data_IF_321056800679
#
_entry.id   IF_321056800679
#
_cell.length_a   1.000
_cell.length_b   1.000
_cell.length_c   1.000
_cell.angle_alpha   90.00
_cell.angle_beta   90.00
_cell.angle_gamma   90.00
#
_symmetry.space_group_name_H-M   'P 1'
#
loop_
_entity.id
_entity.type
_entity.pdbx_description
1 polymer ?
#
# COMPACT_ATOMS: atom_id res chain seq x y z
N UNK A 1 -12.47 10.98 2.06
CA UNK A 1 -13.04 11.01 0.51
C UNK A 1 -12.00 10.71 -0.89
N UNK A 2 -11.09 11.38 -1.11
CA UNK A 2 -9.99 11.14 -2.01
C UNK A 2 -9.57 9.37 -2.16
N UNK A 3 -9.24 8.79 -1.35
CA UNK A 3 -8.92 7.65 -1.08
C UNK A 3 -9.77 6.41 -1.33
N UNK A 4 -11.01 6.81 -1.26
CA UNK A 4 -12.26 5.72 -1.75
C UNK A 4 -12.80 6.04 -3.42
N UNK A 5 -12.81 7.22 -3.65
CA UNK A 5 -12.68 7.43 -4.91
C UNK A 5 -11.89 7.17 -5.89
N UNK A 6 -10.32 6.94 -5.44
CA UNK A 6 -9.53 6.58 -6.04
C UNK A 6 -9.54 4.87 -5.93
N UNK A 7 -9.92 4.09 -4.93
CA UNK A 7 -10.32 2.24 -5.19
C UNK A 7 -11.84 2.18 -6.13
N UNK A 8 -12.85 2.93 -6.18
CA UNK A 8 -13.66 2.83 -7.14
C UNK A 8 -13.23 3.15 -8.37
N UNK A 9 -12.67 4.18 -9.07
CA UNK A 9 -11.89 4.36 -9.88
C UNK A 9 -10.70 3.33 -10.62
N UNK A 10 -10.10 2.26 -9.72
CA UNK A 10 -9.80 1.24 -10.38
C UNK A 10 -10.61 -0.06 -10.60
N UNK A 11 -11.31 -0.02 -10.76
CA UNK A 11 -12.37 -1.04 -10.94
C UNK A 11 -12.97 -0.54 -12.21
N UNK A 12 -12.86 0.06 -12.74
CA UNK A 12 -13.39 1.08 -14.25
C UNK A 12 -11.94 1.12 -15.47
N UNK A 13 -10.54 1.55 -14.51
CA UNK A 13 -9.43 1.81 -14.89
C UNK A 13 -8.81 0.47 -16.10
N UNK A 14 -8.47 1.03 -17.07
CA UNK A 14 -7.31 0.22 -18.52
C UNK A 14 -6.54 -0.90 -17.91
N UNK A 15 -6.00 -2.32 -17.99
CA UNK A 15 -5.31 -3.11 -17.38
C UNK A 15 -4.28 -2.30 -17.09
N UNK A 16 -3.66 -1.64 -18.08
CA UNK A 16 -2.12 -0.69 -18.12
C UNK A 16 -1.98 0.02 -16.94
N UNK A 17 -3.22 0.75 -17.01
CA UNK A 17 -3.87 1.87 -15.80
C UNK A 17 -3.23 1.28 -14.50
N UNK A 18 -3.88 0.40 -14.41
CA UNK A 18 -3.76 -0.77 -13.02
C UNK A 18 -2.31 -1.05 -13.18
N UNK A 19 -1.86 -1.81 -14.32
CA UNK A 19 -0.21 -1.87 -13.55
C UNK A 19 0.86 -1.13 -13.54
N UNK A 20 0.77 0.25 -14.20
CA UNK A 20 1.43 1.55 -14.00
C UNK A 20 0.86 1.69 -12.27
N UNK A 21 -0.12 2.02 -11.85
CA UNK A 21 -0.93 2.04 -10.31
C UNK A 21 0.15 1.04 -9.16
N UNK A 22 -0.54 -0.34 -9.43
CA UNK A 22 0.65 -1.28 -8.42
C UNK A 22 1.23 -1.19 -8.66
N UNK A 23 2.71 -0.92 -9.92
CA UNK A 23 4.10 -0.76 -9.82
C UNK A 23 4.28 0.68 -8.77
N UNK A 24 3.66 1.59 -8.78
CA UNK A 24 3.83 2.85 -8.08
C UNK A 24 3.84 2.54 -6.42
N UNK A 25 2.94 1.93 -6.64
CA UNK A 25 2.46 1.66 -5.16
C UNK A 25 3.12 0.68 -4.40
N UNK A 26 3.65 -0.24 -4.92
CA UNK A 26 4.54 -1.03 -4.48
C UNK A 26 5.93 -0.32 -4.41
N UNK A 27 6.62 0.46 -5.15
CA UNK A 27 7.91 0.94 -4.94
C UNK A 27 7.42 2.04 -3.73
N UNK A 28 6.37 2.58 -3.74
CA UNK A 28 5.75 3.24 -2.00
C UNK A 28 5.84 2.66 -0.99
N UNK A 29 5.64 1.48 -1.63
CA UNK A 29 5.68 0.60 0.05
C UNK A 29 6.97 0.11 0.57
N UNK A 30 7.47 -0.30 -0.75
CA UNK A 30 9.19 -0.33 -0.40
C UNK A 30 10.09 0.45 0.36
N UNK A 31 9.69 1.99 -0.18
CA UNK A 31 10.38 3.01 0.55
C UNK A 31 10.13 3.29 1.79
N UNK A 32 8.29 3.44 2.08
CA UNK A 32 8.04 3.41 3.64
C UNK A 32 8.90 2.27 4.25
N UNK A 33 9.10 1.15 4.03
CA UNK A 33 9.56 -0.02 4.88
C UNK A 33 10.91 0.26 5.16
N UNK A 34 11.46 0.66 4.16
CA UNK A 34 13.14 1.22 3.79
C UNK A 34 13.67 2.38 5.20
N UNK A 35 12.50 3.22 5.50
CA UNK A 35 12.52 4.18 5.83
C UNK A 35 11.79 3.83 7.83
N UNK A 36 11.05 2.73 7.98
CA UNK A 36 10.52 2.24 8.84
C UNK A 36 11.49 1.71 9.49
N UNK A 37 12.64 0.85 8.84
CA UNK A 37 13.85 -0.64 9.59
C UNK A 37 14.26 0.78 9.90
N UNK A 38 14.82 2.20 9.78
CA UNK A 38 15.81 2.75 9.70
C UNK A 38 15.57 3.63 11.21
N UNK A 39 14.60 4.62 10.57
CA UNK A 39 13.94 5.73 11.49
C UNK A 39 12.78 4.97 12.95
N UNK A 40 12.06 3.93 12.48
CA UNK A 40 10.58 3.55 13.04
C UNK A 40 9.64 3.93 12.80
N UNK A 41 8.90 4.31 13.67
CA UNK A 41 7.15 4.63 13.11
C UNK A 41 7.65 6.55 12.52
N UNK A 42 7.84 7.42 13.15
CA UNK A 42 7.75 8.84 12.28
C UNK A 42 7.88 8.84 10.95
N UNK A 43 7.89 7.85 10.37
CA UNK A 43 7.76 7.83 9.04
C UNK A 43 5.93 7.75 8.64
N UNK A 44 5.41 8.06 9.53
CA UNK A 44 4.08 7.71 9.22
C UNK A 44 4.10 9.83 9.33
N UNK A 45 4.46 10.55 10.16
CA UNK A 45 4.10 11.41 10.50
C UNK A 45 4.27 12.44 9.01
N UNK A 46 4.52 11.87 8.18
CA UNK A 46 4.38 13.06 6.81
C UNK A 46 3.00 12.60 5.90
N UNK A 47 2.36 11.52 6.18
CA UNK A 47 0.90 10.52 5.77
C UNK A 47 0.01 11.75 6.38
N UNK A 48 -1.05 12.09 5.59
CA UNK A 48 -2.01 12.97 6.71
C UNK A 48 -3.37 11.98 6.90
N UNK A 49 -3.07 10.56 6.70
CA UNK A 49 -3.80 9.56 7.36
C UNK A 49 -2.99 8.78 8.89
N UNK A 50 -1.48 9.34 9.24
CA UNK A 50 -0.66 9.25 9.63
C UNK A 50 -0.59 7.37 9.85
N UNK A 51 -0.17 6.94 10.59
CA UNK A 51 -0.41 5.24 10.69
C UNK A 51 -1.44 4.47 10.23
N UNK A 52 -2.33 4.66 10.87
CA UNK A 52 -3.30 3.35 10.90
C UNK A 52 -4.29 4.09 9.37
N UNK A 53 -4.22 5.26 8.91
CA UNK A 53 -5.24 5.99 7.87
C UNK A 53 -3.80 5.49 6.62
N UNK A 54 -2.36 5.07 6.74
CA UNK A 54 -1.73 5.02 5.74
C UNK A 54 -1.36 3.02 5.69
N UNK A 55 -1.51 2.61 6.53
CA UNK A 55 -1.95 1.14 6.69
C UNK A 55 -3.09 0.87 5.69
N UNK A 56 -4.51 1.21 6.06
CA UNK A 56 -5.64 0.86 5.81
C UNK A 56 -5.98 0.93 4.03
N UNK A 57 -5.03 2.20 4.05
CA UNK A 57 -5.09 2.84 2.28
C UNK A 57 -3.87 1.49 1.32
N UNK A 58 -3.36 1.35 2.00
CA UNK A 58 -2.39 0.51 1.34
C UNK A 58 -2.98 -1.04 1.17
N UNK A 59 -3.65 -1.68 2.43
CA UNK A 59 -4.37 -2.56 2.67
C UNK A 59 -5.38 -2.51 1.52
N UNK A 60 -6.43 -1.82 1.58
CA UNK A 60 -7.19 -1.82 0.26
C UNK A 60 -6.95 -1.35 -0.97
N UNK A 61 -5.61 -0.92 -1.29
CA UNK A 61 -5.32 -1.04 -2.74
C UNK A 61 -5.00 -2.68 -2.74
N UNK A 62 -4.50 -3.44 -1.81
CA UNK A 62 -4.34 -5.20 -2.11
C UNK A 62 -5.16 -5.44 -2.64
N UNK A 63 -6.45 -5.10 -1.94
CA UNK A 63 -7.83 -5.90 -2.20
C UNK A 63 -8.37 -5.55 -2.86
N UNK A 64 -8.15 -4.04 -3.83
CA UNK A 64 -8.45 -3.35 -5.10
C UNK A 64 -8.28 -4.10 -6.28
N UNK A 65 -6.69 -4.20 -6.20
CA UNK A 65 -5.80 -4.77 -7.02
C UNK A 65 -5.94 -6.21 -7.50
N UNK A 66 -5.73 -6.82 -6.29
CA UNK A 66 -6.10 -8.34 -6.11
C UNK A 66 -8.04 -8.81 -6.89
N UNK A 67 -8.61 -7.95 -7.07
CA UNK A 67 -10.04 -8.21 -7.43
C UNK A 67 -10.18 -8.03 -8.76
N UNK A 68 -9.18 -6.92 -9.47
CA UNK A 68 -9.19 -6.30 -10.79
C UNK A 68 -7.93 -6.23 -11.73
N UNK A 69 -6.82 -6.79 -10.77
CA UNK A 69 -5.91 -6.51 -11.70
C UNK A 69 -5.11 -7.78 -12.61
N UNK A 70 -4.30 -7.92 -13.21
CA UNK A 70 -4.19 -9.06 -14.41
C UNK A 70 -2.98 -9.38 -13.76
N UNK A 71 -1.89 -9.13 -13.35
CA UNK A 71 -0.89 -8.75 -12.63
C UNK A 71 -0.59 -9.96 -11.45
N UNK A 72 -0.74 -10.48 -11.03
CA UNK A 72 -0.61 -12.07 -9.63
C UNK A 72 0.53 -11.51 -8.82
N UNK A 73 2.02 -11.97 -9.89
CA UNK A 73 2.84 -11.70 -9.29
C UNK A 73 3.41 -10.22 -8.52
N UNK A 74 2.75 -9.17 -8.99
CA UNK A 74 3.53 -7.92 -8.22
C UNK A 74 2.51 -7.65 -7.72
N UNK A 75 0.98 -7.86 -7.87
CA UNK A 75 0.15 -7.65 -6.46
C UNK A 75 0.56 -8.20 -5.18
N UNK A 76 0.81 -9.54 -5.65
CA UNK A 76 1.66 -10.79 -4.40
C UNK A 76 2.87 -10.08 -3.78
N UNK A 77 3.54 -8.99 -4.33
CA UNK A 77 4.58 -8.56 -3.91
C UNK A 77 4.36 -7.68 -3.34
N UNK A 78 3.63 -6.49 -3.62
CA UNK A 78 2.48 -5.55 -2.92
C UNK A 78 2.23 -6.00 -1.12
N UNK A 79 1.98 -7.01 -1.61
CA UNK A 79 0.98 -7.82 -0.24
C UNK A 79 1.87 -8.16 0.44
N UNK A 80 3.26 -8.63 0.26
CA UNK A 80 3.90 -9.42 0.86
C UNK A 80 5.05 -7.79 1.71
N UNK A 81 5.04 -6.64 0.95
CA UNK A 81 5.73 -5.76 1.74
C UNK A 81 4.69 -4.42 2.18
N UNK A 82 3.50 -4.62 2.08
CA UNK A 82 2.76 -4.45 3.30
C UNK A 82 2.15 -5.31 3.93
N UNK A 83 2.49 -6.28 4.06
CA UNK A 83 2.11 -7.13 5.46
C UNK A 83 3.46 -6.82 6.19
N UNK A 84 4.72 -6.92 5.51
CA UNK A 84 5.82 -6.64 6.25
C UNK A 84 5.86 -5.47 7.62
N UNK A 85 5.24 -4.30 6.80
CA UNK A 85 5.21 -3.34 7.74
C UNK A 85 3.69 -2.96 8.45
N UNK A 86 3.22 -3.84 8.19
CA UNK A 86 2.01 -4.20 9.42
C UNK A 86 2.41 -4.76 10.66
N UNK A 87 3.41 -5.68 10.34
CA UNK A 87 4.49 -6.81 11.37
C UNK A 87 4.94 -6.10 12.11
N UNK A 88 5.75 -5.21 11.63
CA UNK A 88 6.51 -4.45 12.20
C UNK A 88 6.50 -3.51 12.92
N UNK A 89 5.06 -2.83 12.31
CA UNK A 89 4.56 -1.54 13.79
C UNK A 89 3.88 -2.36 14.53
N UNK A 90 3.16 -3.58 14.25
CA UNK A 90 3.04 -4.48 15.70
C UNK A 90 3.96 -4.77 16.37
N UNK A 91 5.01 -5.16 16.50
CA UNK A 91 6.11 -5.80 16.99
C UNK A 91 6.84 -4.47 17.82
N UNK A 92 6.27 -3.27 17.47
CA UNK A 92 6.73 -1.98 18.31
C UNK A 92 5.94 -1.08 19.39
N UNK A 93 4.60 -1.96 19.21
CA UNK A 93 3.78 -1.58 19.85
C UNK A 93 3.33 -2.62 21.21
N UNK A 94 3.97 -3.68 21.23
CA UNK A 94 4.15 -4.48 21.99
C UNK A 94 5.15 -4.37 23.29
#
# INVERSE_FOLDING_TARGET
ERKRAYLEHLKDSDSSIRLVSASDKLHNTRAILAVLRRNGLEVFERFAGKKDGTLWYYRALVTAFRQHGDHADLIDELDRVVSEIEKFVRERLS
#
